data_IF_027427920581
#
_entry.id   IF_027427920581
#
_cell.length_a   1.000
_cell.length_b   1.000
_cell.length_c   1.000
_cell.angle_alpha   90.00
_cell.angle_beta   90.00
_cell.angle_gamma   90.00
#
_symmetry.space_group_name_H-M   'P 1'
#
loop_
_entity.id
_entity.type
_entity.pdbx_description
1 polymer ?
#
# COMPACT_ATOMS: atom_id res chain seq x y z
N UNK A 1 -8.67 7.06 11.51
CA UNK A 1 -9.18 5.75 10.95
C UNK A 1 -8.68 4.50 12.33
N UNK A 2 -8.84 5.11 13.40
CA UNK A 2 -7.81 4.29 14.77
C UNK A 2 -9.00 3.01 14.89
N UNK A 3 -10.61 3.17 15.08
CA UNK A 3 -11.09 2.35 15.67
C UNK A 3 -11.52 1.59 14.35
N UNK A 4 -11.27 1.70 12.66
CA UNK A 4 -11.41 1.04 12.06
C UNK A 4 -10.25 0.18 11.68
N UNK A 5 -8.62 0.55 12.12
CA UNK A 5 -7.56 -0.10 12.19
C UNK A 5 -7.72 -1.15 13.33
N UNK A 6 -8.02 -0.71 14.43
CA UNK A 6 -8.13 -1.81 15.65
C UNK A 6 -9.02 -2.87 15.04
N UNK A 7 -10.21 -2.51 14.79
CA UNK A 7 -11.20 -3.55 14.41
C UNK A 7 -10.41 -4.63 13.12
N UNK A 8 -9.80 -4.29 12.29
CA UNK A 8 -9.34 -4.58 11.00
C UNK A 8 -8.02 -5.80 11.34
N UNK A 9 -7.26 -5.17 12.48
CA UNK A 9 -6.17 -6.08 13.47
C UNK A 9 -6.75 -6.94 14.27
N UNK A 10 -7.55 -6.79 14.69
CA UNK A 10 -8.50 -7.90 15.61
C UNK A 10 -8.87 -8.93 14.63
N UNK A 11 -9.50 -8.58 13.69
CA UNK A 11 -9.94 -9.60 12.72
C UNK A 11 -8.74 -10.43 11.68
N UNK A 12 -7.44 -9.75 12.41
CA UNK A 12 -6.45 -10.29 11.67
C UNK A 12 -6.11 -10.08 10.03
N UNK A 13 -6.78 -9.00 9.73
CA UNK A 13 -6.94 -8.71 8.23
C UNK A 13 -5.81 -7.04 7.88
N UNK A 14 -4.89 -7.00 8.78
CA UNK A 14 -4.15 -6.26 9.03
C UNK A 14 -2.54 -6.43 9.02
N UNK A 15 -1.32 -6.38 8.08
CA UNK A 15 -0.28 -6.10 8.27
C UNK A 15 0.44 -4.86 7.81
N UNK A 16 1.50 -5.17 8.43
CA UNK A 16 2.33 -3.81 8.50
C UNK A 16 3.77 -4.46 7.72
N UNK A 17 4.95 -3.67 7.52
CA UNK A 17 5.93 -3.43 7.38
C UNK A 17 6.99 -2.48 7.68
N UNK A 18 7.95 -2.90 8.22
CA UNK A 18 9.03 -1.38 8.96
C UNK A 18 10.55 -1.71 8.36
N UNK A 19 10.79 -0.73 7.53
CA UNK A 19 12.36 -1.12 7.12
C UNK A 19 13.18 -1.44 8.37
N UNK A 20 13.62 -2.69 7.95
CA UNK A 20 15.05 -3.11 8.89
C UNK A 20 16.71 -2.73 7.87
N UNK A 21 17.42 -2.69 8.36
CA UNK A 21 18.80 -2.81 7.68
C UNK A 21 18.89 -3.87 6.84
N UNK A 22 19.34 -3.18 5.35
CA UNK A 22 19.58 -4.07 4.42
C UNK A 22 17.95 -5.15 3.56
N UNK A 23 17.21 -5.06 4.21
CA UNK A 23 15.82 -5.02 4.27
C UNK A 23 15.25 -4.03 2.85
N UNK A 24 15.28 -3.15 2.12
CA UNK A 24 14.52 -2.44 1.47
C UNK A 24 13.08 -2.79 0.40
N UNK A 25 12.92 -4.26 0.70
CA UNK A 25 12.07 -4.47 0.14
C UNK A 25 11.23 -5.40 1.25
N UNK A 26 9.74 -5.55 0.98
CA UNK A 26 8.72 -7.09 1.79
C UNK A 26 7.97 -7.38 1.64
N UNK A 27 6.96 -8.68 1.46
CA UNK A 27 6.53 -9.12 0.70
C UNK A 27 5.56 -9.33 2.15
N UNK A 28 4.05 -8.73 1.68
CA UNK A 28 2.92 -9.04 2.70
C UNK A 28 1.58 -10.23 1.69
N UNK A 29 1.54 -11.11 2.39
CA UNK A 29 0.23 -12.49 1.57
C UNK A 29 -0.87 -12.03 2.35
N UNK A 30 -2.11 -11.60 1.07
CA UNK A 30 -3.00 -11.33 1.97
C UNK A 30 -3.83 -12.75 1.00
N UNK A 31 -3.80 -14.07 0.76
CA UNK A 31 -3.68 -15.27 -0.02
C UNK A 31 -4.04 -14.52 -1.38
N UNK A 32 -5.46 -14.52 -1.96
CA UNK A 32 -5.70 -14.12 -3.31
C UNK A 32 -4.81 -13.03 -4.03
N UNK A 33 -3.88 -12.27 -3.27
CA UNK A 33 -3.02 -10.79 -3.40
C UNK A 33 -1.67 -10.70 -2.36
N UNK A 34 -0.84 -10.09 -3.19
CA UNK A 34 0.08 -9.91 -2.76
C UNK A 34 0.61 -8.47 -2.54
N UNK A 35 1.04 -7.80 -1.64
CA UNK A 35 1.73 -6.65 -1.28
C UNK A 35 3.02 -6.22 -0.77
N UNK A 36 4.28 -6.28 -2.41
CA UNK A 36 5.33 -5.23 -2.38
C UNK A 36 5.14 -4.14 -1.58
N UNK A 37 6.08 -4.08 -0.46
CA UNK A 37 6.35 -2.59 0.56
C UNK A 37 7.97 -2.25 -0.25
N UNK A 38 8.25 -1.49 -0.43
CA UNK A 38 9.16 -0.70 -1.33
C UNK A 38 9.62 0.21 -0.17
N UNK A 39 10.92 0.74 -0.30
CA UNK A 39 11.93 1.89 0.65
C UNK A 39 12.42 2.98 -0.14
N UNK A 40 12.52 4.10 -0.14
CA UNK A 40 13.66 5.43 -0.67
C UNK A 40 13.22 5.39 -2.11
N UNK A 41 11.82 5.62 -2.39
CA UNK A 41 11.26 5.88 -3.58
C UNK A 41 11.46 7.41 -3.37
N UNK A 42 12.04 8.67 -4.46
CA UNK A 42 11.62 7.82 -6.18
C UNK A 42 13.23 7.74 -6.48
N UNK A 43 12.84 6.44 -7.24
CA UNK A 43 14.41 5.85 -8.25
C UNK A 43 13.39 5.73 -8.99
N UNK A 44 14.69 5.78 -10.46
CA UNK A 44 14.75 4.99 -12.02
C UNK A 44 14.08 4.11 -12.16
N UNK A 45 13.20 3.77 -13.12
CA UNK A 45 12.67 2.74 -13.65
C UNK A 45 13.85 1.40 -13.67
N UNK A 46 12.97 0.06 -13.22
CA UNK A 46 14.14 -1.11 -13.37
C UNK A 46 15.42 -0.77 -12.20
N UNK A 47 15.64 0.05 -11.58
CA UNK A 47 16.32 -0.55 -10.34
C UNK A 47 15.66 -0.17 -8.66
N UNK A 48 16.18 -1.11 -8.50
CA UNK A 48 16.11 -1.82 -7.13
C UNK A 48 16.13 -0.49 -5.84
N UNK A 49 15.00 -0.31 -5.37
CA UNK A 49 14.46 0.53 -4.34
C UNK A 49 16.15 0.53 -3.42
N UNK A 50 16.18 1.98 -2.79
CA UNK A 50 17.49 2.10 -2.22
C UNK A 50 17.19 1.81 -0.57
N UNK A 51 16.16 1.99 0.02
CA UNK A 51 15.86 2.38 1.00
C UNK A 51 16.04 4.04 1.65
N UNK A 52 15.46 3.70 2.87
CA UNK A 52 15.75 5.17 3.59
C UNK A 52 17.29 5.12 3.85
N UNK A 53 17.45 6.66 4.11
CA UNK A 53 18.34 6.87 4.78
C UNK A 53 19.02 6.12 6.39
N UNK A 54 17.96 6.40 7.13
CA UNK A 54 17.87 5.95 8.49
C UNK A 54 16.98 4.90 8.82
N UNK A 55 16.26 4.24 7.70
CA UNK A 55 15.53 3.29 7.85
C UNK A 55 13.95 2.94 8.79
N UNK A 56 13.59 4.64 8.36
CA UNK A 56 12.38 5.24 9.27
C UNK A 56 11.09 4.79 8.45
N UNK A 57 11.43 4.02 6.91
CA UNK A 57 9.89 3.71 6.18
C UNK A 57 9.01 2.69 6.99
N UNK A 58 8.23 2.84 6.92
CA UNK A 58 6.87 2.27 7.46
C UNK A 58 5.66 1.72 6.33
N UNK A 59 4.96 0.97 6.41
CA UNK A 59 3.75 0.88 5.56
C UNK A 59 2.67 -0.01 6.36
N UNK A 60 1.40 0.15 6.30
CA UNK A 60 0.31 -0.29 6.85
C UNK A 60 -0.70 -0.80 5.93
N UNK A 61 -1.03 -1.98 5.72
CA UNK A 61 -2.00 -2.50 4.45
C UNK A 61 -2.92 -3.25 5.23
N UNK A 62 -4.38 -3.26 4.93
CA UNK A 62 -5.64 -3.75 5.71
C UNK A 62 -6.62 -4.15 4.78
N UNK A 63 -6.70 -4.94 4.55
CA UNK A 63 -7.94 -5.88 3.65
C UNK A 63 -8.99 -5.65 4.78
N UNK A 64 -10.11 -4.57 3.56
CA UNK A 64 -11.55 -4.48 3.67
C UNK A 64 -12.35 -5.19 3.23
N UNK A 65 -12.30 -5.78 2.16
CA UNK A 65 -13.02 -6.62 1.43
C UNK A 65 -12.23 -7.44 0.38
N UNK A 66 -12.49 -8.72 0.22
CA UNK A 66 -11.90 -9.28 -0.59
C UNK A 66 -10.15 -8.86 -1.72
N UNK A 67 -11.12 -8.37 -2.27
CA UNK A 67 -10.23 -7.47 -3.64
C UNK A 67 -9.94 -5.79 -2.94
N UNK A 68 -10.07 -5.24 -1.77
CA UNK A 68 -10.05 -4.02 -1.71
C UNK A 68 -9.32 -3.83 -0.31
N UNK A 69 -8.80 -2.75 -0.24
CA UNK A 69 -8.02 -2.57 0.98
C UNK A 69 -7.27 -0.94 1.31
N UNK A 70 -7.15 -0.82 1.92
CA UNK A 70 -6.36 0.25 3.23
C UNK A 70 -5.27 0.36 3.44
N UNK A 71 -4.51 1.30 2.55
CA UNK A 71 -3.43 1.76 2.47
C UNK A 71 -2.81 2.75 2.78
N UNK A 72 -1.94 2.67 4.05
CA UNK A 72 -1.36 4.26 4.25
C UNK A 72 0.50 3.62 4.53
N UNK A 73 1.16 5.15 4.55
CA UNK A 73 2.48 4.46 5.04
C UNK A 73 3.91 6.00 5.31
N UNK A 74 5.06 5.70 5.62
CA UNK A 74 5.93 6.86 5.37
C UNK A 74 6.86 6.19 4.52
N UNK A 75 7.39 7.01 3.33
CA UNK A 75 7.91 6.99 3.07
C UNK A 75 8.81 5.72 2.41
N UNK A 76 7.11 4.97 1.81
CA UNK A 76 6.97 4.11 1.24
C UNK A 76 6.27 3.59 0.37
N UNK A 77 6.84 2.82 -0.62
CA UNK A 77 5.60 2.31 -1.61
C UNK A 77 4.88 0.93 -1.45
N UNK A 78 3.48 0.98 -2.06
CA UNK A 78 2.92 0.16 -2.12
C UNK A 78 2.64 -0.95 -3.35
N UNK A 79 3.24 -1.81 -3.72
CA UNK A 79 2.64 -2.28 -5.06
C UNK A 79 1.50 -3.69 -4.51
N UNK A 80 0.74 -3.55 -5.73
CA UNK A 80 -0.07 -5.04 -5.65
C UNK A 80 0.15 -5.69 -6.60
N UNK A 81 -0.02 -7.41 -6.42
CA UNK A 81 0.05 -8.41 -7.39
C UNK A 81 -0.58 -9.62 -6.81
N UNK A 82 -0.63 -10.44 -8.02
CA UNK A 82 -1.29 -12.07 -7.68
C UNK A 82 0.26 -12.89 -7.46
N UNK A 83 -0.20 -13.83 -6.59
CA UNK A 83 1.04 -14.75 -6.05
C UNK A 83 1.82 -15.56 -7.12
N UNK A 84 3.28 -15.21 -7.33
CA UNK A 84 3.87 -15.78 -8.27
C UNK A 84 4.48 -14.73 -9.58
N UNK A 85 3.48 -13.65 -9.36
CA UNK A 85 3.35 -12.61 -10.30
C UNK A 85 4.33 -11.16 -9.93
N UNK A 86 4.90 -10.43 -10.49
CA UNK A 86 5.37 -9.04 -10.63
C UNK A 86 4.44 -8.12 -10.18
N UNK A 87 4.72 -7.02 -9.68
CA UNK A 87 3.20 -6.05 -9.38
C UNK A 87 2.68 -5.59 -10.50
N UNK A 88 1.69 -5.44 -10.57
CA UNK A 88 0.86 -4.77 -12.13
C UNK A 88 0.23 -5.91 -12.92
N UNK A 89 1.02 -7.16 -12.80
CA UNK A 89 0.78 -8.02 -14.01
C UNK A 89 -0.42 -8.80 -13.57
N UNK A 90 -1.20 -8.71 -14.57
CA UNK A 90 -2.43 -9.77 -14.82
C UNK A 90 -3.52 -9.15 -13.74
N UNK A 91 -3.25 -7.72 -13.41
CA UNK A 91 -4.28 -7.13 -12.59
C UNK A 91 -4.22 -5.59 -12.89
N UNK A 92 -5.25 -4.64 -12.71
CA UNK A 92 -5.72 -3.88 -12.35
C UNK A 92 -6.50 -2.72 -11.60
N UNK A 93 -5.92 -1.42 -10.93
CA UNK A 93 -6.70 -0.57 -9.80
C UNK A 93 -7.70 -0.35 -10.59
N UNK A 94 -9.25 -0.95 -10.00
CA UNK A 94 -10.13 -0.74 -10.43
C UNK A 94 -10.10 1.14 -9.55
N UNK A 95 -9.87 1.22 -9.13
CA UNK A 95 -10.17 2.55 -8.32
C UNK A 95 -8.82 2.71 -7.08
N UNK A 96 -7.87 3.92 -7.14
CA UNK A 96 -7.46 4.40 -5.83
C UNK A 96 -8.17 5.61 -5.12
N UNK A 97 -8.72 5.24 -3.89
CA UNK A 97 -9.25 6.54 -3.31
C UNK A 97 -8.33 7.24 -2.90
N UNK A 98 -7.86 8.37 -2.62
CA UNK A 98 -7.71 9.00 -1.11
C UNK A 98 -8.64 9.82 -0.27
N UNK A 99 -8.83 9.22 1.13
CA UNK A 99 -9.62 10.00 1.73
C UNK A 99 -9.60 9.25 3.27
N UNK A 100 -10.71 9.89 4.11
CA UNK A 100 -10.11 9.53 5.27
C UNK A 100 -11.68 9.39 5.73
N UNK A 101 -11.75 8.55 6.85
CA UNK A 101 -13.04 8.07 8.07
C UNK A 101 -13.54 9.41 8.86
N UNK A 102 -15.00 9.43 8.14
CA UNK A 102 -15.90 10.37 9.61
C UNK A 102 -16.62 9.63 10.07
N UNK A 103 -17.13 9.22 10.99
CA UNK A 103 -17.69 8.66 11.80
C UNK A 103 -18.12 7.57 11.50
N UNK A 104 -16.96 6.61 10.98
CA UNK A 104 -17.24 4.93 10.59
C UNK A 104 -17.42 4.73 9.20
N UNK A 105 -17.77 5.89 8.47
CA UNK A 105 -18.15 6.49 7.19
C UNK A 105 -16.57 6.84 6.11
N UNK A 106 -16.37 6.21 5.05
CA UNK A 106 -15.10 6.38 4.21
C UNK A 106 -15.93 7.54 3.40
N UNK A 107 -15.03 8.45 3.40
CA UNK A 107 -15.20 9.95 2.69
C UNK A 107 -14.00 9.90 1.86
N UNK A 108 -14.34 9.67 0.28
CA UNK A 108 -12.88 10.19 -1.06
C UNK A 108 -13.02 11.24 -0.65
N UNK A 109 -11.61 11.90 -1.06
CA UNK A 109 -11.23 13.04 -1.71
C UNK A 109 -10.84 13.20 -2.62
N UNK A 110 -9.84 12.88 -2.99
CA UNK A 110 -9.68 12.35 -4.81
C UNK A 110 -9.45 10.78 -5.25
N UNK A 111 -9.36 11.15 -6.78
CA UNK A 111 -8.66 9.43 -7.41
C UNK A 111 -7.20 9.72 -6.98
N UNK A 112 -6.40 8.74 -6.97
CA UNK A 112 -4.92 8.52 -7.65
C UNK A 112 -5.60 7.49 -9.04
N UNK A 113 -4.26 7.85 -10.01
CA UNK A 113 -4.25 7.43 -11.31
C UNK A 113 -2.84 8.12 -11.91
N UNK A 114 -2.95 7.01 -13.25
CA UNK A 114 -1.70 7.12 -13.63
C UNK A 114 -0.44 7.45 -13.30
N UNK A 115 0.18 8.51 -12.77
CA UNK A 115 1.39 8.77 -12.09
C UNK A 115 1.80 7.72 -10.97
N UNK A 116 0.48 8.31 -10.07
CA UNK A 116 0.49 8.15 -8.83
C UNK A 116 0.09 6.51 -8.30
N UNK A 117 -0.11 5.88 -9.47
CA UNK A 117 -0.12 4.41 -8.91
C UNK A 117 0.36 3.20 -10.38
N UNK A 118 1.41 4.05 -11.13
CA UNK A 118 1.91 3.25 -12.16
C UNK A 118 2.93 3.02 -11.18
N UNK A 119 3.69 3.55 -10.38
CA UNK A 119 4.85 2.67 -9.91
C UNK A 119 4.42 2.22 -7.94
N UNK A 120 3.23 1.86 -8.21
CA UNK A 120 2.62 1.62 -6.30
C UNK A 120 2.12 2.93 -6.12
N UNK A 121 1.60 2.87 -4.95
CA UNK A 121 0.83 3.36 -3.95
C UNK A 121 2.55 4.33 -3.33
N UNK A 122 2.38 5.29 -3.74
CA UNK A 122 3.85 5.93 -2.95
C UNK A 122 3.47 7.00 -1.63
N UNK A 123 3.93 6.52 -0.93
CA UNK A 123 3.83 7.66 0.48
C UNK A 123 4.90 7.93 1.20
N UNK A 124 4.69 9.69 1.55
CA UNK A 124 5.68 10.47 2.01
C UNK A 124 5.48 10.87 3.42
N UNK A 125 6.45 10.92 4.59
CA UNK A 125 6.36 10.85 5.60
C UNK A 125 5.63 12.66 5.82
N UNK A 126 6.53 13.89 4.83
CA UNK A 126 5.66 14.92 4.99
C UNK A 126 4.12 14.84 4.39
N UNK A 127 3.45 14.35 3.66
CA UNK A 127 2.12 13.98 2.99
C UNK A 127 1.46 12.85 3.06
N UNK A 128 0.90 13.30 4.86
CA UNK A 128 0.33 11.50 5.29
C UNK A 128 -0.76 11.40 4.25
N UNK A 129 -0.98 10.19 3.34
CA UNK A 129 -2.63 9.76 2.64
C UNK A 129 -2.59 8.44 3.12
N UNK A 130 -4.01 8.34 3.40
CA UNK A 130 -4.76 7.37 2.97
C UNK A 130 -5.36 6.85 2.13
N UNK A 131 -5.43 5.50 1.27
CA UNK A 131 -5.91 5.38 0.16
C UNK A 131 -6.77 4.16 0.27
N UNK A 132 -7.73 4.00 -0.41
CA UNK A 132 -8.69 2.91 -0.56
C UNK A 132 -8.54 2.38 -1.83
N UNK A 133 -8.03 1.34 -2.04
CA UNK A 133 -7.66 0.55 -3.17
C UNK A 133 -8.43 -0.40 -3.21
N UNK A 134 -8.83 -1.14 -4.32
CA UNK A 134 -9.76 -1.72 -5.21
C UNK A 134 -9.23 -2.28 -6.18
N UNK A 135 -9.42 -3.70 -5.99
CA UNK A 135 -8.31 -4.45 -7.42
C UNK A 135 -9.30 -4.93 -7.91
N UNK A 136 -8.76 -5.68 -9.25
CA UNK A 136 -9.36 -7.23 -10.60
C UNK A 136 -8.50 -7.28 -11.01
N UNK A 137 -8.92 -8.52 -11.35
CA UNK A 137 -7.97 -9.47 -12.22
C UNK A 137 -8.40 -9.70 -13.52
N UNK A 138 -7.68 -9.82 -14.40
CA UNK A 138 -7.89 -10.31 -15.67
C UNK A 138 -6.65 -11.17 -16.75
#
# INVERSE_FOLDING_TARGET
MSKEIARLNFEGKLKTAVEEPGQVQQELDFGAWQATVSYGFPQRDGRRPPGTSDGHGAALVAQVEPDEFLVTGVDASVGFHLPGRLPGLRMQILAAQEGSYQNGTWKPARLWNGDETDRGLNFHENDPAIVRVRLSKF
#
